data_IF_856629533276
#
_entry.id   IF_856629533276
#
_cell.length_a   1.000
_cell.length_b   1.000
_cell.length_c   1.000
_cell.angle_alpha   90.00
_cell.angle_beta   90.00
_cell.angle_gamma   90.00
#
_symmetry.space_group_name_H-M   'P 1'
#
loop_
_entity.id
_entity.type
_entity.pdbx_description
1 polymer ?
#
# COMPACT_ATOMS: atom_id res chain seq x y z
N UNK A 1 -74.29 29.59 29.06
CA UNK A 1 -74.53 28.68 28.02
C UNK A 1 -73.63 28.19 27.23
N UNK A 2 -72.47 26.90 27.77
CA UNK A 2 -71.45 26.69 27.04
C UNK A 2 -72.47 25.41 25.95
N UNK A 3 -72.21 25.95 24.51
CA UNK A 3 -72.52 24.91 23.74
C UNK A 3 -71.17 24.23 23.42
N UNK A 4 -71.88 22.88 23.79
CA UNK A 4 -70.77 21.87 23.47
C UNK A 4 -70.90 21.44 22.12
N UNK A 5 -70.01 21.70 21.26
CA UNK A 5 -69.89 21.35 19.66
C UNK A 5 -69.64 19.55 20.10
N UNK A 6 -70.33 19.05 19.50
CA UNK A 6 -70.16 17.53 19.31
C UNK A 6 -69.29 17.06 18.25
N UNK A 7 -68.01 16.79 18.59
CA UNK A 7 -67.17 16.03 16.81
C UNK A 7 -68.00 15.48 15.71
N UNK A 8 -68.02 15.81 14.84
CA UNK A 8 -68.40 15.13 13.67
C UNK A 8 -67.63 13.91 12.87
N UNK A 9 -68.52 12.77 12.73
CA UNK A 9 -67.64 11.56 12.08
C UNK A 9 -66.97 11.85 11.20
N UNK A 10 -66.71 12.72 10.50
CA UNK A 10 -66.62 13.16 8.82
C UNK A 10 -65.19 14.15 9.60
N UNK A 11 -64.84 14.46 10.64
CA UNK A 11 -63.88 15.20 11.19
C UNK A 11 -62.97 14.39 11.73
N UNK A 12 -63.24 13.30 12.60
CA UNK A 12 -62.14 12.01 12.93
C UNK A 12 -61.88 11.56 11.83
N UNK A 13 -62.59 11.31 10.89
CA UNK A 13 -62.24 10.59 9.27
C UNK A 13 -61.26 11.26 9.00
N UNK A 14 -61.09 12.47 8.94
CA UNK A 14 -60.13 13.54 8.25
C UNK A 14 -58.64 13.64 9.46
N UNK A 15 -59.07 13.75 10.25
CA UNK A 15 -57.61 13.21 11.40
C UNK A 15 -57.59 12.46 11.27
N UNK A 16 -57.88 11.11 11.28
CA UNK A 16 -57.05 9.77 11.00
C UNK A 16 -56.53 10.08 10.25
N UNK A 17 -57.06 10.16 8.91
CA UNK A 17 -56.15 10.25 7.08
C UNK A 17 -55.29 10.74 7.48
N UNK A 18 -55.65 12.00 7.78
CA UNK A 18 -54.04 13.05 7.95
C UNK A 18 -53.24 12.80 8.90
N UNK A 19 -53.37 11.81 9.50
CA UNK A 19 -52.62 11.33 10.54
C UNK A 19 -51.65 10.17 10.26
N UNK A 20 -51.54 9.47 9.60
CA UNK A 20 -51.83 8.25 8.82
C UNK A 20 -50.53 8.45 7.69
N UNK A 21 -51.03 9.95 7.17
CA UNK A 21 -50.48 10.65 6.58
C UNK A 21 -48.75 10.85 6.33
N UNK A 22 -49.09 11.66 7.89
CA UNK A 22 -48.19 12.33 8.12
C UNK A 22 -47.19 10.97 8.94
N UNK A 23 -47.77 10.43 9.69
CA UNK A 23 -47.06 9.31 10.45
C UNK A 23 -46.26 7.98 8.76
N UNK A 24 -46.89 7.71 7.95
CA UNK A 24 -45.89 6.86 6.41
C UNK A 24 -44.93 8.14 6.83
N UNK A 25 -45.58 9.67 6.19
CA UNK A 25 -44.06 10.37 5.66
C UNK A 25 -43.08 10.44 6.50
N UNK A 26 -43.16 10.62 7.88
CA UNK A 26 -41.73 10.41 8.58
C UNK A 26 -41.42 8.98 8.75
N UNK A 27 -42.18 7.90 8.47
CA UNK A 27 -41.46 6.72 8.18
C UNK A 27 -40.26 6.47 7.06
N UNK A 28 -40.82 7.00 6.25
CA UNK A 28 -40.18 6.88 4.80
C UNK A 28 -39.16 8.17 5.25
N UNK A 29 -38.90 9.13 5.25
CA UNK A 29 -38.04 10.37 5.51
C UNK A 29 -36.82 9.54 7.00
N UNK A 30 -37.46 9.44 7.49
CA UNK A 30 -36.33 8.08 8.70
C UNK A 30 -35.74 7.24 8.01
N UNK A 31 -36.30 6.35 7.21
CA UNK A 31 -35.83 4.81 6.47
C UNK A 31 -34.51 5.31 5.60
N UNK A 32 -35.00 6.66 4.54
CA UNK A 32 -34.29 7.44 3.93
C UNK A 32 -32.84 8.14 4.06
N UNK A 33 -33.10 8.71 5.73
CA UNK A 33 -31.94 9.30 6.55
C UNK A 33 -31.32 8.34 6.74
N UNK A 34 -31.62 7.36 7.31
CA UNK A 34 -30.67 6.07 7.75
C UNK A 34 -29.78 5.56 6.91
N UNK A 35 -30.19 4.99 5.58
CA UNK A 35 -29.84 4.38 4.71
C UNK A 35 -28.95 5.93 3.72
N UNK A 36 -29.03 6.70 4.01
CA UNK A 36 -27.79 7.28 3.71
C UNK A 36 -26.92 7.95 4.55
N UNK A 37 -27.09 7.55 5.45
CA UNK A 37 -26.10 8.00 6.76
C UNK A 37 -24.82 6.74 6.55
N UNK A 38 -26.04 5.05 6.65
CA UNK A 38 -24.78 4.14 6.21
C UNK A 38 -24.23 4.06 5.39
N UNK A 39 -24.28 4.41 3.67
CA UNK A 39 -23.57 4.73 3.07
C UNK A 39 -22.75 5.79 2.79
N UNK A 40 -23.29 6.64 3.53
CA UNK A 40 -21.76 7.89 3.69
C UNK A 40 -21.22 7.38 4.75
N UNK A 41 -20.97 6.66 5.98
CA UNK A 41 -20.13 5.79 6.93
C UNK A 41 -19.17 4.93 6.09
N UNK A 42 -20.01 4.01 5.21
CA UNK A 42 -19.54 3.17 4.39
C UNK A 42 -17.99 3.86 3.65
N UNK A 43 -18.47 5.50 2.85
CA UNK A 43 -17.47 5.99 2.23
C UNK A 43 -16.61 6.50 2.84
N UNK A 44 -16.89 7.07 4.03
CA UNK A 44 -16.04 7.63 4.78
C UNK A 44 -14.74 6.88 5.51
N UNK A 45 -15.36 5.73 5.84
CA UNK A 45 -14.26 4.77 6.72
C UNK A 45 -13.18 4.57 5.08
N UNK A 46 -13.94 3.78 3.88
CA UNK A 46 -13.35 3.25 2.65
C UNK A 46 -12.28 4.70 2.65
N UNK A 47 -12.42 5.87 2.14
CA UNK A 47 -11.94 6.94 1.99
C UNK A 47 -10.21 7.19 3.23
N UNK A 48 -11.02 7.18 4.30
CA UNK A 48 -9.58 7.15 5.62
C UNK A 48 -8.63 5.58 5.23
N UNK A 49 -8.99 5.05 5.09
CA UNK A 49 -8.14 3.75 4.92
C UNK A 49 -7.44 4.07 3.56
N UNK A 50 -7.89 4.53 2.61
CA UNK A 50 -7.05 4.59 1.33
C UNK A 50 -6.07 5.85 1.72
N UNK A 51 -6.54 6.62 2.74
CA UNK A 51 -5.58 7.78 2.84
C UNK A 51 -4.41 7.71 3.49
N UNK A 52 -4.59 6.08 4.38
CA UNK A 52 -3.93 5.65 5.99
C UNK A 52 -2.60 4.96 4.88
N UNK A 53 -3.46 4.16 3.98
CA UNK A 53 -2.57 3.35 3.28
C UNK A 53 -1.86 4.08 2.49
N UNK A 54 -2.05 4.94 1.77
CA UNK A 54 -1.24 5.71 1.25
C UNK A 54 -0.20 6.40 1.97
N UNK A 55 -0.03 7.08 3.09
CA UNK A 55 0.62 8.14 3.82
C UNK A 55 1.46 6.84 4.93
N UNK A 56 0.95 5.31 4.82
CA UNK A 56 1.81 4.17 5.46
C UNK A 56 3.12 4.22 4.61
N UNK A 57 2.62 4.17 3.32
CA UNK A 57 3.83 3.44 1.83
C UNK A 57 4.47 5.02 1.64
N UNK A 58 4.14 5.93 1.90
CA UNK A 58 5.06 7.13 1.53
C UNK A 58 5.96 7.24 2.80
N UNK A 59 5.60 7.52 3.97
CA UNK A 59 6.03 7.01 5.36
C UNK A 59 7.72 6.09 5.03
N UNK A 60 6.71 4.60 5.12
CA UNK A 60 7.70 3.94 4.64
C UNK A 60 8.95 3.91 3.55
N UNK A 61 8.59 4.26 2.10
CA UNK A 61 9.30 5.10 1.09
C UNK A 61 10.54 5.99 1.69
N UNK A 62 9.96 6.88 2.28
CA UNK A 62 10.98 8.35 2.83
C UNK A 62 11.50 7.99 3.79
N UNK A 63 10.89 6.81 4.62
CA UNK A 63 12.38 6.25 5.29
C UNK A 63 13.27 5.28 4.64
N UNK A 64 13.36 5.44 3.85
CA UNK A 64 14.71 4.11 3.09
C UNK A 64 15.56 4.67 3.25
N UNK A 65 16.73 3.44 3.61
CA UNK A 65 17.97 3.25 3.95
C UNK A 65 18.45 2.47 2.84
N UNK A 66 19.63 3.02 2.07
CA UNK A 66 20.22 2.56 1.31
C UNK A 66 21.39 1.66 2.54
N UNK A 67 21.27 0.11 1.65
CA UNK A 67 22.14 -0.85 2.65
C UNK A 67 22.42 -1.65 1.86
N UNK A 68 23.11 -2.38 2.33
CA UNK A 68 23.87 -3.42 1.96
C UNK A 68 23.40 -4.85 2.94
N UNK A 69 23.41 -5.98 1.80
CA UNK A 69 23.50 -7.13 2.09
C UNK A 69 24.92 -7.89 1.75
N UNK A 70 25.49 -8.85 3.22
CA UNK A 70 26.48 -9.72 3.25
C UNK A 70 26.14 -10.89 3.22
N UNK A 71 26.63 -11.33 1.78
CA UNK A 71 26.80 -12.89 1.41
C UNK A 71 27.33 -13.77 1.49
N UNK A 72 27.87 -14.96 2.01
CA UNK A 72 28.77 -15.99 2.26
C UNK A 72 28.77 -16.60 0.95
N UNK A 73 29.49 -16.56 0.34
CA UNK A 73 29.87 -17.60 -1.38
C UNK A 73 30.30 -18.85 -0.87
N UNK A 74 29.72 -19.53 -1.89
CA UNK A 74 29.98 -21.05 -1.63
C UNK A 74 31.80 -21.47 -1.58
N UNK A 75 33.01 -20.47 -2.13
CA UNK A 75 34.34 -20.29 -1.75
C UNK A 75 34.63 -19.89 -0.66
N UNK A 76 33.92 -19.46 0.38
CA UNK A 76 34.05 -18.85 1.78
C UNK A 76 34.21 -17.19 1.67
N UNK A 77 34.20 -16.46 0.45
CA UNK A 77 34.35 -15.22 0.34
C UNK A 77 33.14 -14.17 0.71
N UNK A 78 33.12 -13.44 1.17
CA UNK A 78 31.78 -12.47 2.02
C UNK A 78 31.71 -11.43 0.77
N UNK A 79 30.51 -11.63 0.21
CA UNK A 79 30.55 -10.64 -0.66
C UNK A 79 29.09 -9.82 -0.87
N UNK A 80 29.32 -8.41 -1.35
CA UNK A 80 28.44 -7.53 -0.82
C UNK A 80 27.61 -6.94 -1.69
N UNK A 81 25.81 -7.07 -1.61
CA UNK A 81 25.19 -6.53 -2.42
C UNK A 81 24.35 -5.87 -2.29
N UNK A 82 23.77 -4.92 -2.89
CA UNK A 82 22.96 -3.75 -2.70
C UNK A 82 21.10 -4.50 -1.92
N UNK A 83 20.63 -4.06 -0.74
CA UNK A 83 19.32 -4.69 -0.58
C UNK A 83 18.52 -3.73 -0.63
N UNK A 84 17.79 -4.52 -1.77
CA UNK A 84 16.93 -3.45 -2.61
C UNK A 84 16.28 -4.58 -3.77
N UNK A 85 15.09 -5.32 -3.08
CA UNK A 85 13.66 -5.99 -4.26
C UNK A 85 12.86 -5.03 -4.66
N UNK A 86 12.94 -5.17 -5.86
CA UNK A 86 12.32 -4.25 -6.42
C UNK A 86 11.22 -5.24 -7.57
N UNK A 87 10.30 -6.01 -8.03
CA UNK A 87 9.62 -6.49 -8.50
C UNK A 87 8.04 -5.85 -8.76
N UNK A 88 7.40 -6.42 -10.00
CA UNK A 88 5.84 -5.60 -10.23
C UNK A 88 5.06 -6.10 -9.05
N UNK A 89 5.29 -7.29 -8.46
CA UNK A 89 4.37 -7.38 -6.88
C UNK A 89 5.06 -7.54 -5.70
N UNK A 90 6.06 -7.87 -5.70
CA UNK A 90 6.61 -7.58 -4.24
C UNK A 90 7.75 -6.97 -4.22
N UNK A 91 8.09 -6.14 -3.25
CA UNK A 91 9.14 -4.63 -2.95
C UNK A 91 9.80 -4.79 -1.47
N UNK A 92 10.89 -5.32 -1.01
CA UNK A 92 11.91 -4.87 -0.16
C UNK A 92 12.92 -4.30 0.02
N UNK A 93 13.07 -3.28 1.32
CA UNK A 93 14.09 -2.52 2.13
C UNK A 93 14.29 -2.31 2.69
N UNK A 94 15.33 -1.60 3.30
CA UNK A 94 15.16 -1.46 4.89
C UNK A 94 14.60 0.21 4.89
N UNK A 95 13.55 0.23 6.11
CA UNK A 95 12.72 1.37 6.29
C UNK A 95 13.53 2.33 7.65
N UNK A 96 13.59 3.11 7.81
CA UNK A 96 13.89 3.96 9.43
C UNK A 96 12.66 4.58 10.01
N UNK A 97 11.18 4.08 9.30
CA UNK A 97 10.05 3.94 9.77
C UNK A 97 9.49 2.38 10.30
N UNK A 98 9.02 2.65 11.03
CA UNK A 98 8.44 0.95 11.49
C UNK A 98 6.94 1.51 11.90
N UNK A 99 5.87 0.65 10.75
CA UNK A 99 3.85 0.85 11.63
C UNK A 99 3.64 0.14 12.67
N UNK A 100 5.22 -0.79 12.74
CA UNK A 100 4.78 -1.88 14.71
C UNK A 100 4.64 -0.76 16.04
N UNK A 101 5.80 0.00 15.80
CA UNK A 101 6.54 0.84 16.39
C UNK A 101 5.76 2.32 16.65
N UNK A 102 5.09 2.32 15.57
CA UNK A 102 4.54 3.66 15.07
C UNK A 102 5.55 5.18 14.76
N UNK A 103 6.89 4.62 15.16
CA UNK A 103 8.05 5.54 15.58
C UNK A 103 9.25 5.20 14.32
N UNK A 104 10.35 6.10 14.04
CA UNK A 104 11.46 6.40 13.45
C UNK A 104 12.27 6.15 14.61
N UNK A 105 13.31 5.40 14.12
CA UNK A 105 14.61 5.28 14.93
C UNK A 105 15.16 3.71 14.89
N UNK A 106 14.09 2.54 14.93
CA UNK A 106 14.82 1.40 14.71
C UNK A 106 14.20 1.17 13.53
N UNK A 107 15.52 0.93 12.25
CA UNK A 107 15.92 0.58 10.94
C UNK A 107 14.73 -0.83 11.11
N UNK A 108 13.78 -1.08 10.41
CA UNK A 108 13.23 -2.14 10.05
C UNK A 108 13.54 -2.42 8.40
N UNK A 109 13.64 -4.00 7.73
CA UNK A 109 13.36 -4.41 6.66
C UNK A 109 12.02 -4.58 6.39
N UNK A 110 11.04 -3.86 5.15
CA UNK A 110 10.03 -3.25 5.27
C UNK A 110 9.98 -3.83 3.83
N UNK A 111 9.03 -5.08 3.68
CA UNK A 111 8.61 -6.07 2.58
C UNK A 111 6.88 -5.62 2.49
N UNK A 112 6.84 -5.09 1.10
CA UNK A 112 5.95 -5.11 0.59
C UNK A 112 5.37 -6.55 -0.27
N UNK A 113 4.26 -6.54 -0.33
CA UNK A 113 3.46 -7.60 -1.31
C UNK A 113 2.32 -7.52 -1.53
N UNK A 114 2.06 -8.10 -2.88
CA UNK A 114 0.36 -8.30 -3.51
C UNK A 114 0.16 -9.34 -3.30
N UNK A 115 -0.77 -10.03 -2.54
CA UNK A 115 -1.43 -11.46 -2.47
C UNK A 115 -2.43 -11.62 -2.84
N UNK A 116 -3.15 -13.00 -3.17
CA UNK A 116 -4.62 -12.84 -3.67
C UNK A 116 -5.21 -12.30 -2.11
N UNK A 117 -6.53 -11.66 -2.68
CA UNK A 117 -7.87 -11.30 -1.60
C UNK A 117 -8.07 -12.71 -0.71
N UNK A 118 -9.48 -12.27 -0.26
CA UNK A 118 -10.26 -13.16 1.06
C UNK A 118 -10.86 -13.81 -0.44
N UNK A 119 -11.18 -15.27 0.11
CA UNK A 119 -11.71 -16.37 -0.62
C UNK A 119 -11.41 -15.78 -2.86
N UNK A 120 -10.54 -15.61 -2.94
CA UNK A 120 -9.66 -15.43 -4.05
C UNK A 120 -10.32 -14.38 -4.90
N UNK A 121 -11.25 -13.37 -4.30
CA UNK A 121 -11.78 -12.19 -4.94
C UNK A 121 -10.65 -11.04 -4.76
N UNK A 122 -10.02 -10.79 -6.09
CA UNK A 122 -9.33 -9.49 -6.18
C UNK A 122 -7.79 -9.77 -5.66
N UNK A 123 -7.03 -9.18 -4.86
CA UNK A 123 -5.70 -8.83 -4.36
C UNK A 123 -5.80 -7.82 -3.17
N UNK A 124 -4.77 -8.17 -2.42
CA UNK A 124 -4.68 -7.33 -1.24
C UNK A 124 -3.26 -6.74 -1.08
N UNK A 125 -2.76 -5.73 -0.47
CA UNK A 125 -1.53 -5.45 -0.74
C UNK A 125 -1.48 -5.33 0.94
N UNK A 126 -0.04 -6.31 1.50
CA UNK A 126 0.65 -6.64 2.99
C UNK A 126 1.93 -5.53 3.03
N UNK A 127 1.87 -4.96 4.23
CA UNK A 127 3.41 -5.04 4.55
C UNK A 127 3.73 -6.16 5.85
N UNK A 128 4.84 -6.37 5.52
CA UNK A 128 5.69 -7.50 6.31
C UNK A 128 6.75 -6.63 7.11
N UNK A 129 6.75 -6.51 8.27
CA UNK A 129 8.26 -5.61 8.65
C UNK A 129 9.28 -6.63 9.80
N UNK A 130 10.44 -6.70 9.64
CA UNK A 130 11.78 -7.80 10.24
C UNK A 130 12.57 -6.96 11.20
N UNK A 131 12.58 -6.95 11.75
CA UNK A 131 13.78 -5.63 12.61
C UNK A 131 15.07 -5.90 11.85
N UNK A 132 15.59 -4.90 11.40
CA UNK A 132 16.60 -4.74 10.67
C UNK A 132 18.10 -5.14 12.17
N UNK A 133 18.57 -6.09 11.91
CA UNK A 133 20.01 -6.21 12.73
C UNK A 133 21.44 -5.66 12.01
N UNK A 134 21.60 -5.79 10.72
CA UNK A 134 22.56 -5.53 10.20
C UNK A 134 23.00 -6.31 8.58
N UNK A 135 23.95 -6.46 8.36
CA UNK A 135 24.26 -6.80 6.56
C UNK A 135 24.25 -8.14 6.39
N UNK A 136 24.61 -8.62 7.55
CA UNK A 136 25.12 -10.40 7.64
C UNK A 136 23.19 -11.11 7.57
N UNK A 137 22.53 -10.24 8.48
CA UNK A 137 20.61 -10.49 8.49
C UNK A 137 20.26 -10.08 7.14
N UNK A 138 20.72 -9.29 6.08
CA UNK A 138 19.78 -9.22 5.32
C UNK A 138 20.53 -9.74 3.48
N UNK A 139 21.55 -10.25 4.39
CA UNK A 139 22.09 -11.73 3.39
C UNK A 139 22.06 -12.69 3.41
N UNK A 140 21.13 -12.93 4.67
CA UNK A 140 19.75 -14.56 4.83
C UNK A 140 18.90 -14.35 3.75
N UNK A 141 18.40 -13.33 4.02
CA UNK A 141 17.04 -12.83 2.84
C UNK A 141 17.53 -13.09 1.36
N UNK A 142 18.73 -13.27 0.85
CA UNK A 142 19.40 -13.35 -0.48
C UNK A 142 19.43 -14.47 -0.93
N UNK A 143 18.85 -15.31 -1.61
CA UNK A 143 19.08 -17.10 -2.18
C UNK A 143 20.38 -16.70 -3.13
N UNK A 144 19.76 -15.90 -3.58
CA UNK A 144 21.31 -15.61 -5.21
C UNK A 144 21.49 -14.67 -5.41
N UNK A 145 22.68 -13.69 -6.14
CA UNK A 145 22.85 -12.66 -6.30
C UNK A 145 24.51 -13.39 -7.19
N UNK A 146 23.86 -12.53 -9.02
CA UNK A 146 24.65 -13.16 -9.57
C UNK A 146 24.51 -12.69 -11.27
N UNK A 147 24.93 -13.57 -12.30
CA UNK A 147 24.62 -13.19 -13.44
C UNK A 147 24.07 -14.36 -13.71
N UNK A 148 23.16 -13.98 -14.55
CA UNK A 148 21.87 -15.09 -15.47
C UNK A 148 22.43 -15.27 -16.50
N UNK A 149 22.18 -16.43 -17.02
CA UNK A 149 21.80 -16.57 -18.95
C UNK A 149 22.84 -15.88 -19.72
N UNK A 150 22.79 -15.85 -21.67
CA UNK A 150 23.73 -15.74 -22.26
C UNK A 150 24.34 -14.16 -22.26
N UNK A 151 23.92 -13.39 -21.70
CA UNK A 151 23.41 -12.24 -21.84
C UNK A 151 24.37 -11.50 -20.97
N UNK A 152 24.46 -12.26 -19.89
CA UNK A 152 25.08 -11.53 -18.21
C UNK A 152 24.49 -10.32 -17.65
N UNK A 153 22.91 -10.56 -17.47
CA UNK A 153 22.13 -9.86 -16.80
C UNK A 153 22.19 -10.30 -15.66
N UNK A 154 22.21 -9.07 -14.28
CA UNK A 154 22.37 -9.49 -12.93
C UNK A 154 21.32 -9.60 -12.78
N UNK A 155 21.28 -10.66 -11.58
CA UNK A 155 20.16 -11.34 -11.07
C UNK A 155 20.11 -10.93 -9.56
N UNK A 156 19.18 -10.84 -8.55
CA UNK A 156 19.47 -10.94 -7.18
C UNK A 156 17.76 -11.53 -6.77
N UNK A 157 17.90 -13.03 -6.43
CA UNK A 157 16.95 -13.50 -6.27
C UNK A 157 16.42 -12.95 -4.62
N UNK A 158 15.37 -13.09 -3.86
CA UNK A 158 15.11 -13.04 -2.52
C UNK A 158 14.54 -14.44 -2.02
N UNK A 159 14.79 -14.27 -0.77
CA UNK A 159 13.61 -15.34 0.09
C UNK A 159 12.37 -14.94 -0.39
N UNK A 160 11.47 -16.00 -0.75
CA UNK A 160 9.90 -15.60 -0.73
C UNK A 160 9.08 -14.88 0.91
N UNK A 161 8.53 -14.21 0.83
CA UNK A 161 7.68 -13.44 1.64
C UNK A 161 6.75 -14.34 1.93
N UNK A 162 6.39 -14.97 3.08
CA UNK A 162 5.49 -15.64 4.08
C UNK A 162 4.51 -14.58 4.86
N UNK A 163 3.33 -14.36 3.95
CA UNK A 163 2.33 -13.90 5.04
C UNK A 163 1.85 -14.00 6.17
N UNK A 164 1.96 -13.64 7.53
CA UNK A 164 1.69 -14.37 8.92
C UNK A 164 1.07 -13.53 9.13
N UNK A 165 0.63 -13.34 10.75
CA UNK A 165 0.15 -13.49 11.70
C UNK A 165 0.23 -11.39 11.85
N UNK A 166 1.17 -11.49 11.54
CA UNK A 166 2.08 -9.79 11.88
C UNK A 166 1.98 -9.10 10.71
N UNK A 167 1.24 -9.58 9.51
CA UNK A 167 1.43 -9.14 8.67
C UNK A 167 0.07 -7.43 8.66
N UNK A 168 0.39 -6.55 8.34
CA UNK A 168 -0.26 -5.51 8.12
C UNK A 168 -0.88 -5.56 6.53
N UNK A 169 -2.33 -5.09 6.75
CA UNK A 169 -2.66 -5.04 5.25
C UNK A 169 -3.30 -3.68 5.55
N UNK A 170 -2.96 -3.14 4.21
CA UNK A 170 -2.55 -1.68 3.85
C UNK A 170 -3.99 -1.44 3.00
N UNK A 171 -3.81 -2.04 1.90
CA UNK A 171 -5.42 -2.10 1.24
C UNK A 171 -6.07 -3.19 0.75
N UNK A 172 -6.85 -3.48 0.82
CA UNK A 172 -7.68 -4.86 0.56
C UNK A 172 -8.65 -4.70 -0.94
N UNK A 173 -9.22 -5.53 -1.35
CA UNK A 173 -10.05 -5.82 -2.64
C UNK A 173 -9.99 -4.87 -3.35
N UNK A 174 -8.57 -4.52 -3.94
CA UNK A 174 -8.06 -4.57 -5.14
C UNK A 174 -8.34 -5.19 -6.31
N UNK A 175 -8.40 -4.78 -7.91
CA UNK A 175 -8.36 -5.16 -8.91
C UNK A 175 -7.16 -5.58 -9.20
N UNK A 176 -6.03 -4.73 -8.68
CA UNK A 176 -4.66 -5.04 -8.94
C UNK A 176 -4.27 -3.70 -8.43
N UNK A 177 -2.93 -4.20 -7.97
CA UNK A 177 -1.62 -3.37 -7.54
C UNK A 177 -0.75 -3.96 -8.05
N UNK A 178 0.53 -2.79 -8.53
CA UNK A 178 1.68 -3.04 -8.95
C UNK A 178 2.57 -2.05 -8.28
N UNK A 179 3.89 -2.13 -9.03
CA UNK A 179 4.86 -1.04 -8.44
C UNK A 179 5.95 -1.22 -9.53
N UNK A 180 6.48 0.12 -9.94
CA UNK A 180 7.09 -0.05 -10.98
C UNK A 180 7.93 1.53 -10.66
N UNK A 181 9.41 1.08 -11.13
CA UNK A 181 10.90 1.73 -10.75
C UNK A 181 11.19 2.85 -11.58
N UNK A 182 11.60 4.25 -11.01
CA UNK A 182 12.37 4.95 -12.41
C UNK A 182 13.71 4.93 -12.37
N UNK A 183 13.94 4.34 -13.99
CA UNK A 183 15.55 4.37 -13.81
C UNK A 183 16.14 5.40 -14.97
N UNK A 184 17.08 5.91 -14.85
CA UNK A 184 17.77 6.61 -15.66
C UNK A 184 18.58 5.82 -16.59
N UNK A 185 18.11 6.46 -17.92
CA UNK A 185 18.51 5.70 -18.96
C UNK A 185 20.05 6.31 -19.65
N UNK A 186 20.81 5.72 -19.38
CA UNK A 186 21.94 6.37 -20.01
C UNK A 186 22.05 7.46 -21.24
N UNK A 187 22.38 8.39 -21.76
CA UNK A 187 21.99 8.88 -23.01
C UNK A 187 21.03 8.93 -23.59
N UNK A 188 19.90 8.92 -23.06
CA UNK A 188 18.49 9.32 -23.86
C UNK A 188 18.18 10.35 -22.27
N UNK A 189 17.33 11.53 -22.19
CA UNK A 189 16.74 12.08 -22.30
C UNK A 189 15.26 12.11 -21.08
N UNK A 190 15.23 10.54 -21.63
CA UNK A 190 13.86 9.79 -21.02
C UNK A 190 13.60 9.27 -19.74
N UNK A 191 13.15 9.31 -18.80
CA UNK A 191 13.23 8.72 -17.14
C UNK A 191 12.00 7.72 -17.84
N UNK A 192 12.45 6.37 -17.75
CA UNK A 192 11.87 5.17 -18.18
C UNK A 192 11.36 4.61 -16.59
N UNK A 193 10.21 4.09 -16.67
CA UNK A 193 9.28 2.79 -15.35
C UNK A 193 9.44 1.90 -15.75
N UNK A 194 10.27 0.98 -14.52
CA UNK A 194 10.79 -0.67 -15.07
C UNK A 194 9.54 -0.76 -14.35
N UNK A 195 9.02 -2.45 -14.50
CA UNK A 195 8.33 -3.01 -14.07
C UNK A 195 9.24 -4.10 -12.86
N UNK A 196 10.18 -4.10 -13.04
CA UNK A 196 11.24 -4.81 -12.01
C UNK A 196 12.77 -4.15 -11.97
N UNK A 197 13.10 -4.34 -10.99
CA UNK A 197 14.36 -3.88 -10.45
C UNK A 197 15.72 -4.85 -10.15
N UNK A 198 16.57 -4.52 -11.16
CA UNK A 198 17.42 -5.27 -10.86
C UNK A 198 18.74 -4.78 -10.14
N UNK A 199 19.13 -4.93 -8.95
CA UNK A 199 20.00 -3.70 -7.87
C UNK A 199 21.27 -3.60 -7.68
N UNK A 200 22.42 -4.54 -9.00
CA UNK A 200 23.80 -4.44 -9.26
C UNK A 200 24.17 -3.28 -9.27
N UNK A 201 24.05 -2.54 -9.59
CA UNK A 201 24.49 -1.01 -9.94
C UNK A 201 23.85 -0.01 -9.31
N UNK A 202 22.63 0.13 -9.03
CA UNK A 202 22.24 1.46 -8.58
C UNK A 202 20.46 1.26 -7.77
N UNK A 203 20.34 2.63 -7.31
CA UNK A 203 18.77 2.41 -6.76
C UNK A 203 17.72 3.17 -7.68
N UNK A 204 16.57 2.79 -7.38
CA UNK A 204 15.50 3.80 -8.26
C UNK A 204 16.01 5.38 -7.96
N UNK A 205 15.55 5.96 -8.72
CA UNK A 205 15.20 7.16 -8.71
C UNK A 205 13.88 7.38 -7.69
N UNK A 206 13.24 6.38 -8.29
CA UNK A 206 11.43 6.70 -7.41
C UNK A 206 10.90 5.48 -7.36
N UNK A 207 9.84 5.67 -6.98
CA UNK A 207 8.95 4.31 -6.67
C UNK A 207 7.55 4.56 -7.16
N UNK A 208 6.76 3.90 -7.68
CA UNK A 208 4.97 4.09 -8.11
C UNK A 208 4.55 2.91 -7.91
N UNK A 209 3.11 3.21 -7.11
CA UNK A 209 2.69 1.70 -7.20
C UNK A 209 1.13 2.47 -7.30
N UNK A 210 0.63 1.63 -7.89
CA UNK A 210 -0.38 1.82 -8.81
C UNK A 210 -1.55 1.04 -8.02
N UNK A 211 -2.68 1.25 -7.79
CA UNK A 211 -4.09 0.12 -6.77
C UNK A 211 -4.96 0.72 -7.65
N UNK A 212 -5.89 0.10 -7.73
CA UNK A 212 -7.23 0.03 -8.76
C UNK A 212 -8.25 -0.63 -7.87
N UNK A 213 -9.45 -0.17 -7.02
CA UNK A 213 -10.41 -1.16 -6.16
C UNK A 213 -11.00 -2.52 -7.49
N UNK A 214 -11.56 -3.31 -6.57
CA UNK A 214 -11.98 -4.07 -7.08
C UNK A 214 -13.44 -3.84 -7.47
N UNK A 215 -14.64 -3.49 -6.41
CA UNK A 215 -15.68 -2.74 -6.74
C UNK A 215 -15.56 -1.52 -7.35
N UNK A 216 -15.82 -1.31 -8.51
CA UNK A 216 -16.19 0.06 -9.34
C UNK A 216 -17.53 0.28 -9.32
N UNK A 217 -18.69 0.01 -8.19
CA UNK A 217 -19.80 -0.06 -8.50
C UNK A 217 -20.26 1.78 -8.51
N UNK A 218 -20.33 1.99 -9.75
CA UNK A 218 -20.89 3.61 -10.47
C UNK A 218 -19.59 4.71 -10.52
N UNK A 219 -19.14 4.84 -11.78
CA UNK A 219 -18.58 6.51 -12.41
C UNK A 219 -16.87 6.60 -11.30
N UNK A 220 -16.03 6.90 -12.20
CA UNK A 220 -14.73 7.07 -11.37
C UNK A 220 -13.78 5.70 -10.63
N UNK A 221 -13.43 4.92 -11.64
CA UNK A 221 -12.39 3.88 -11.40
C UNK A 221 -11.09 5.05 -10.77
N UNK A 222 -11.50 5.58 -9.46
CA UNK A 222 -10.12 6.01 -9.00
C UNK A 222 -8.91 4.78 -9.03
N UNK A 223 -8.03 5.46 -10.19
CA UNK A 223 -6.83 4.70 -9.83
C UNK A 223 -6.31 5.30 -8.80
N UNK A 224 -5.82 4.75 -7.57
CA UNK A 224 -4.21 5.67 -6.75
C UNK A 224 -2.99 5.26 -7.18
N UNK A 225 -2.19 6.07 -7.59
CA UNK A 225 -0.92 6.39 -8.21
C UNK A 225 -0.15 7.02 -7.18
N UNK A 226 0.41 6.28 -6.35
CA UNK A 226 1.77 6.66 -5.32
C UNK A 226 2.91 7.06 -6.02
N UNK A 227 3.41 8.10 -6.00
CA UNK A 227 4.65 8.24 -6.41
C UNK A 227 5.90 8.78 -5.70
N UNK A 228 6.78 7.92 -5.24
CA UNK A 228 7.51 8.59 -3.97
C UNK A 228 9.08 8.23 -4.41
N UNK A 229 9.79 9.91 -4.70
CA UNK A 229 11.00 10.01 -5.08
C UNK A 229 11.81 9.14 -3.68
N UNK A 230 12.94 8.30 -4.17
CA UNK A 230 14.18 8.29 -3.35
C UNK A 230 15.14 9.64 -3.40
N UNK A 231 15.50 9.80 -2.15
CA UNK A 231 16.11 10.46 -1.47
C UNK A 231 17.80 10.34 -1.29
N UNK A 232 17.69 9.15 -1.24
CA UNK A 232 19.30 8.19 -1.58
C UNK A 232 19.05 7.04 -2.83
N UNK A 233 20.36 7.69 -3.20
CA UNK A 233 20.38 7.10 -4.62
C UNK A 233 21.60 6.43 -4.67
N UNK A 234 22.15 6.99 -3.56
CA UNK A 234 23.65 6.48 -3.88
C UNK A 234 24.56 5.06 -3.27
N UNK A 235 25.03 4.02 -3.60
CA UNK A 235 25.53 2.65 -3.62
C UNK A 235 26.31 2.78 -2.08
N UNK A 236 25.66 2.27 -1.05
CA UNK A 236 26.57 2.02 0.42
C UNK A 236 27.77 1.43 -0.22
N UNK A 237 29.13 2.02 0.36
CA UNK A 237 30.22 1.68 0.66
C UNK A 237 31.32 2.43 -0.61
N UNK A 238 30.67 3.10 -1.67
CA UNK A 238 31.58 4.12 -1.96
C UNK A 238 31.96 4.93 -0.96
N UNK A 239 33.26 4.83 0.00
CA UNK A 239 33.60 5.39 0.33
C UNK A 239 33.97 6.91 -0.29
N UNK A 240 33.94 8.20 0.43
CA UNK A 240 34.30 9.22 0.35
C UNK A 240 35.88 9.13 0.30
N UNK A 241 36.67 8.76 -1.11
CA UNK A 241 38.07 8.93 -1.90
C UNK A 241 37.78 10.92 -1.61
N UNK A 242 38.21 11.90 -0.53
CA UNK A 242 39.02 12.61 -0.60
C UNK A 242 40.31 12.67 -1.59
N UNK A 243 39.64 13.14 -2.88
CA UNK A 243 40.71 13.54 -3.88
C UNK A 243 41.44 14.72 -3.18
N UNK A 244 42.55 14.30 -2.96
CA UNK A 244 44.12 15.73 -2.93
C UNK A 244 43.71 16.80 -3.46
#
# INVERSE_FOLDING_TARGET
MNRRAGVTLIEILIAISLLSLLSGGILVAMHLGLSTMEKTDARLIRNRRVVNARKIIENEIAGFISSLAEMRAQNGQTRSVVFFQGEGQSMRFVSSFSLQDAWRGHPQIAALQVIPGEKNEGVRLILNEIPWTGPVQAGQLVIFAGVTGSEGRPVTQFAQILPGPQSFVLADRLRYCRFSYLDVVPLQPFQAWETAWTPLRALPLGIRIEMAPLDAAGVDLHVTTITVPLSVNSTPGMGYSDAP
#
